data_IF_857697405037
#
_entry.id   IF_857697405037
#
_cell.length_a   1.000
_cell.length_b   1.000
_cell.length_c   1.000
_cell.angle_alpha   90.00
_cell.angle_beta   90.00
_cell.angle_gamma   90.00
#
_symmetry.space_group_name_H-M   'P 1'
#
loop_
_entity.id
_entity.type
_entity.pdbx_description
1 polymer ?
#
# COMPACT_ATOMS: atom_id res chain seq x y z
N UNK A 1 -19.26 -18.92 30.48
CA UNK A 1 -18.28 -18.26 30.00
C UNK A 1 -18.42 -19.37 28.98
N UNK A 2 -18.89 -18.63 27.70
CA UNK A 2 -19.21 -19.12 26.17
C UNK A 2 -17.48 -19.46 25.49
N UNK A 3 -16.91 -20.26 25.83
CA UNK A 3 -15.92 -20.80 24.80
C UNK A 3 -16.44 -20.88 23.67
N UNK A 4 -15.60 -19.72 22.69
CA UNK A 4 -16.18 -20.14 21.49
C UNK A 4 -14.85 -21.35 20.57
N UNK A 5 -15.66 -22.09 20.53
CA UNK A 5 -14.23 -23.22 19.70
C UNK A 5 -14.16 -22.59 18.53
N UNK A 6 -12.63 -22.88 18.28
CA UNK A 6 -12.30 -22.66 16.91
C UNK A 6 -12.91 -23.69 15.66
N UNK A 7 -13.68 -23.71 15.82
CA UNK A 7 -14.58 -24.49 14.45
C UNK A 7 -15.47 -23.63 13.85
N UNK A 8 -15.00 -23.48 12.06
CA UNK A 8 -16.14 -22.81 11.40
C UNK A 8 -14.95 -21.18 10.95
N UNK A 9 -13.48 -21.29 10.68
CA UNK A 9 -12.94 -19.96 10.39
C UNK A 9 -14.13 -19.51 9.06
N UNK A 10 -14.29 -18.27 8.98
CA UNK A 10 -15.52 -18.21 7.66
C UNK A 10 -14.15 -17.95 6.71
N UNK A 11 -14.47 -18.54 5.44
CA UNK A 11 -13.56 -18.77 4.58
C UNK A 11 -13.50 -16.98 3.57
N UNK A 12 -13.45 -16.09 4.53
CA UNK A 12 -13.69 -14.92 3.67
C UNK A 12 -12.78 -14.48 2.73
N UNK A 13 -12.38 -14.56 1.29
CA UNK A 13 -11.41 -14.13 0.60
C UNK A 13 -11.59 -12.70 0.32
N UNK A 14 -12.02 -11.81 0.24
CA UNK A 14 -12.35 -10.59 0.12
C UNK A 14 -13.00 -9.71 1.24
N UNK A 15 -12.43 -8.75 1.31
CA UNK A 15 -12.84 -7.04 2.19
C UNK A 15 -12.93 -6.50 1.30
N UNK A 16 -13.90 -5.21 0.70
CA UNK A 16 -13.97 -4.11 0.69
C UNK A 16 -14.84 -3.17 1.43
N UNK A 17 -13.82 -2.41 1.46
CA UNK A 17 -14.47 -0.62 2.14
C UNK A 17 -14.77 0.38 1.55
N UNK A 18 -15.35 0.92 1.52
CA UNK A 18 -16.12 1.76 0.51
C UNK A 18 -17.07 3.06 1.12
N UNK A 19 -16.94 4.33 0.19
CA UNK A 19 -17.76 5.14 0.80
C UNK A 19 -17.90 5.70 2.01
N UNK A 20 -16.59 6.29 2.18
CA UNK A 20 -16.26 7.49 3.48
C UNK A 20 -15.93 6.54 4.63
N UNK A 21 -15.98 5.28 4.52
CA UNK A 21 -15.42 4.13 5.83
C UNK A 21 -14.02 4.39 5.91
N UNK A 22 -13.91 4.74 7.25
CA UNK A 22 -13.12 5.36 8.39
C UNK A 22 -11.99 4.40 8.63
N UNK A 23 -11.05 4.58 7.74
CA UNK A 23 -9.64 3.07 8.01
C UNK A 23 -8.57 3.91 9.47
N UNK A 24 -8.73 3.54 10.23
CA UNK A 24 -8.16 3.45 11.28
C UNK A 24 -6.75 2.46 10.99
N UNK A 25 -5.79 2.90 12.10
CA UNK A 25 -4.18 2.22 12.10
C UNK A 25 -4.66 0.50 12.66
N UNK A 26 -5.89 0.35 13.31
CA UNK A 26 -6.35 -0.97 13.95
C UNK A 26 -7.12 -1.68 12.77
N UNK A 27 -7.87 -1.35 12.25
CA UNK A 27 -8.97 -1.84 11.32
C UNK A 27 -7.80 -2.75 9.87
N UNK A 28 -6.58 -2.75 9.61
CA UNK A 28 -6.00 -3.38 8.63
C UNK A 28 -5.59 -4.45 9.69
N UNK A 29 -5.21 -4.04 10.93
CA UNK A 29 -4.39 -5.53 11.86
C UNK A 29 -5.61 -6.03 12.22
N UNK A 30 -7.00 -5.33 12.96
CA UNK A 30 -7.82 -6.39 13.23
C UNK A 30 -8.47 -7.35 12.91
N UNK A 31 -8.02 -7.18 10.71
CA UNK A 31 -8.47 -7.54 9.76
C UNK A 31 -7.71 -9.04 10.52
N UNK A 32 -6.48 -8.95 10.16
CA UNK A 32 -5.79 -10.42 10.28
C UNK A 32 -6.47 -11.66 11.46
N UNK A 33 -6.47 -11.20 12.67
CA UNK A 33 -7.42 -12.02 13.80
C UNK A 33 -8.43 -12.63 13.59
N UNK A 34 -9.42 -12.24 12.37
CA UNK A 34 -10.55 -13.02 12.26
C UNK A 34 -10.77 -13.79 10.72
N UNK A 35 -9.38 -13.31 10.21
CA UNK A 35 -9.49 -14.24 8.47
C UNK A 35 -8.54 -15.02 8.37
N UNK A 36 -7.30 -16.19 8.62
CA UNK A 36 -6.14 -16.37 8.35
C UNK A 36 -6.02 -16.86 6.73
N UNK A 37 -6.78 -17.20 6.19
CA UNK A 37 -6.65 -17.25 4.60
C UNK A 37 -7.18 -16.54 3.79
N UNK A 38 -7.36 -14.89 3.93
CA UNK A 38 -7.64 -14.11 3.70
C UNK A 38 -7.05 -13.64 2.68
N UNK A 39 -6.91 -13.16 1.29
CA UNK A 39 -6.91 -12.99 -0.50
C UNK A 39 -6.65 -11.85 -0.95
N UNK A 40 -7.70 -11.16 -0.66
CA UNK A 40 -7.73 -9.89 -1.10
C UNK A 40 -8.39 -8.54 -0.08
N UNK A 41 -7.78 -7.52 -0.47
CA UNK A 41 -8.21 -6.11 0.54
C UNK A 41 -8.41 -4.84 -0.53
N UNK A 42 -9.42 -4.28 -0.35
CA UNK A 42 -9.68 -3.15 -1.07
C UNK A 42 -10.05 -1.48 0.08
N UNK A 43 -9.44 -0.88 -0.31
CA UNK A 43 -9.71 0.42 -0.04
C UNK A 43 -10.15 1.22 -1.11
N UNK A 44 -11.37 1.40 -1.76
CA UNK A 44 -11.92 2.19 -2.51
C UNK A 44 -12.66 3.63 -2.02
N UNK A 45 -11.96 4.63 -2.46
CA UNK A 45 -13.02 5.93 -1.80
C UNK A 45 -12.69 5.57 -0.31
N UNK A 46 -12.45 5.20 0.44
CA UNK A 46 -12.15 4.94 1.97
C UNK A 46 -11.67 6.68 2.43
N UNK A 47 -12.16 7.07 4.11
CA UNK A 47 -11.57 8.05 4.54
C UNK A 47 -10.17 7.30 5.21
N UNK A 48 -8.70 8.21 4.52
CA UNK A 48 -7.80 7.87 5.31
C UNK A 48 -7.10 8.72 6.29
N UNK A 49 -8.20 9.66 6.60
CA UNK A 49 -7.37 10.79 7.39
C UNK A 49 -7.12 10.11 8.44
N UNK A 50 -7.84 9.28 9.62
CA UNK A 50 -7.16 8.65 10.56
C UNK A 50 -5.58 7.91 10.53
N UNK A 51 -5.07 7.71 9.61
CA UNK A 51 -3.54 7.00 8.77
C UNK A 51 -3.40 8.51 8.10
N UNK A 52 -3.25 9.16 8.64
CA UNK A 52 -2.49 10.65 7.91
C UNK A 52 -2.38 11.94 8.80
N UNK A 53 -0.97 11.28 9.44
CA UNK A 53 -0.56 12.25 10.75
C UNK A 53 -0.03 13.35 10.51
N UNK A 54 -0.95 14.13 9.24
CA UNK A 54 -0.49 15.48 9.09
C UNK A 54 0.29 16.23 8.09
N UNK A 55 1.27 15.48 7.18
CA UNK A 55 2.25 15.60 6.11
C UNK A 55 1.84 14.81 4.79
N UNK A 56 0.38 14.38 4.62
CA UNK A 56 -0.17 14.01 3.86
C UNK A 56 0.42 12.25 3.17
N UNK A 57 1.92 11.86 4.37
CA UNK A 57 2.24 10.76 3.89
C UNK A 57 0.82 9.74 4.84
N UNK A 58 1.07 8.43 4.37
CA UNK A 58 -0.14 7.69 5.05
C UNK A 58 0.84 6.26 5.02
N UNK A 59 0.66 5.77 6.36
CA UNK A 59 0.88 4.13 6.98
C UNK A 59 -0.13 3.34 7.26
N UNK A 60 -0.24 2.48 6.38
CA UNK A 60 -0.99 1.30 6.43
C UNK A 60 -0.72 -0.26 7.29
N UNK A 61 -1.06 -0.19 8.42
CA UNK A 61 -0.22 -1.46 8.61
C UNK A 61 -0.99 -3.02 8.73
N UNK A 62 -0.70 -3.32 8.02
CA UNK A 62 -1.76 -4.68 8.31
C UNK A 62 -1.09 -6.41 8.72
N UNK A 63 -0.04 -5.84 9.93
CA UNK A 63 0.66 -6.98 10.05
C UNK A 63 1.42 -8.13 9.68
N UNK A 64 0.38 -9.09 10.04
CA UNK A 64 1.67 -10.35 9.54
C UNK A 64 0.37 -10.99 8.31
N UNK A 65 -0.28 -9.96 7.66
CA UNK A 65 -1.15 -10.45 6.86
C UNK A 65 -0.77 -10.75 5.44
N UNK A 66 -0.96 -11.82 4.88
CA UNK A 66 -0.27 -12.64 3.49
C UNK A 66 -1.81 -12.21 2.75
N UNK A 67 -1.14 -11.48 1.71
CA UNK A 67 -2.24 -11.25 0.32
C UNK A 67 -1.91 -11.34 -0.85
N UNK A 68 -2.72 -11.99 -1.51
CA UNK A 68 -2.67 -11.89 -2.89
C UNK A 68 -2.80 -10.93 -4.09
N UNK A 69 -3.98 -9.74 -3.17
CA UNK A 69 -4.28 -8.76 -4.08
C UNK A 69 -4.45 -7.06 -3.07
N UNK A 70 -4.22 -6.49 -2.89
CA UNK A 70 -4.65 -4.84 -2.54
C UNK A 70 -4.70 -3.99 -3.06
N UNK A 71 -5.65 -3.68 -3.19
CA UNK A 71 -6.30 -2.17 -3.67
C UNK A 71 -6.73 -0.54 -3.04
N UNK A 72 -5.99 0.09 -3.64
CA UNK A 72 -5.58 1.21 -2.41
C UNK A 72 -6.57 2.40 -3.62
N UNK A 73 -7.19 3.09 -3.07
CA UNK A 73 -7.38 4.60 -3.91
C UNK A 73 -6.89 5.31 -2.74
N UNK A 74 -5.74 6.36 -3.70
CA UNK A 74 -5.07 7.35 -3.12
C UNK A 74 -5.53 8.38 -3.07
N UNK A 75 -6.78 9.08 -3.73
CA UNK A 75 -7.46 10.21 -4.08
C UNK A 75 -7.55 11.06 -3.36
N UNK A 76 -8.16 10.24 -1.85
CA UNK A 76 -8.32 10.97 -0.36
C UNK A 76 -7.40 12.05 -0.02
N UNK A 77 -5.84 11.61 -0.80
CA UNK A 77 -4.58 12.08 -0.47
C UNK A 77 -3.95 12.90 -1.17
N UNK A 78 -4.16 12.16 -2.37
CA UNK A 78 -2.71 12.48 -3.37
C UNK A 78 -3.81 13.57 -4.24
N UNK A 79 -3.79 14.82 -4.41
CA UNK A 79 -4.53 15.70 -5.56
C UNK A 79 -5.42 16.72 -4.82
N UNK A 80 -5.76 16.68 -3.35
CA UNK A 80 -5.63 18.36 -3.23
C UNK A 80 -5.30 18.96 -3.76
N UNK A 81 -6.58 19.74 -3.71
CA UNK A 81 -6.33 21.73 -4.46
C UNK A 81 -5.81 22.21 -3.45
N UNK A 82 -4.51 22.53 -4.04
CA UNK A 82 -3.60 23.80 -3.29
C UNK A 82 -2.54 22.78 -2.79
N UNK A 83 -2.35 21.75 -2.87
CA UNK A 83 -1.10 21.01 -2.37
C UNK A 83 -0.12 21.46 -2.97
N UNK A 84 0.87 21.44 -2.45
CA UNK A 84 2.24 21.69 -2.73
C UNK A 84 3.20 20.20 -3.27
N UNK A 85 2.49 19.14 -3.14
CA UNK A 85 3.15 17.79 -3.44
C UNK A 85 3.20 17.48 -4.81
N UNK A 86 4.12 17.43 -5.46
CA UNK A 86 4.50 17.25 -6.67
C UNK A 86 5.25 15.97 -6.85
N UNK A 87 5.45 15.34 -5.60
CA UNK A 87 5.67 13.37 -5.97
C UNK A 87 4.85 12.67 -5.33
N UNK A 88 4.79 11.60 -5.40
CA UNK A 88 4.12 10.22 -4.72
C UNK A 88 5.06 9.35 -4.68
N UNK A 89 5.16 8.77 -3.79
CA UNK A 89 6.10 6.98 -3.44
C UNK A 89 5.08 6.46 -2.83
N UNK A 90 5.66 4.73 -3.36
CA UNK A 90 5.08 3.88 -2.35
C UNK A 90 5.93 3.53 -1.61
N UNK A 91 6.37 3.11 -0.61
CA UNK A 91 7.53 2.19 0.23
C UNK A 91 6.54 1.03 0.36
N UNK A 92 6.79 0.06 0.60
CA UNK A 92 6.24 -1.11 0.41
C UNK A 92 7.55 -2.18 1.77
N UNK A 93 7.14 -2.50 2.63
CA UNK A 93 8.05 -3.22 3.68
C UNK A 93 6.92 -4.87 3.82
N UNK A 94 7.65 -5.45 3.50
CA UNK A 94 7.29 -7.09 3.37
C UNK A 94 8.35 -8.28 3.80
N UNK A 95 7.89 -8.62 5.06
CA UNK A 95 9.29 -9.24 6.04
C UNK A 95 10.27 -8.24 5.73
N UNK A 96 11.22 -8.93 5.44
CA UNK A 96 12.38 -8.34 5.55
C UNK A 96 13.20 -7.46 4.58
N UNK A 97 12.08 -7.03 3.28
CA UNK A 97 12.39 -6.39 2.33
C UNK A 97 10.94 -5.21 2.66
N UNK A 98 12.27 -4.09 2.04
CA UNK A 98 11.79 -2.48 1.28
C UNK A 98 11.48 -2.61 0.39
N UNK A 99 10.65 -2.43 -0.60
CA UNK A 99 10.31 -2.02 -1.81
C UNK A 99 10.02 -0.45 -2.12
N UNK A 100 10.66 0.63 -2.94
CA UNK A 100 10.61 1.67 -3.40
C UNK A 100 9.91 1.81 -4.41
N UNK A 101 8.42 2.61 -4.94
CA UNK A 101 8.13 3.15 -6.16
C UNK A 101 8.27 4.32 -5.88
N UNK A 102 8.25 5.24 -6.85
CA UNK A 102 8.47 6.54 -7.50
C UNK A 102 7.29 7.10 -8.42
N UNK A 103 6.82 8.18 -8.06
CA UNK A 103 6.28 8.93 -9.54
C UNK A 103 6.56 10.28 -9.09
N UNK A 104 7.41 10.63 -10.28
CA UNK A 104 7.93 11.73 -10.17
C UNK A 104 7.03 12.30 -10.92
N UNK A 105 6.99 14.11 -10.78
CA UNK A 105 6.36 14.60 -11.61
C UNK A 105 4.43 14.93 -11.37
N UNK A 106 4.13 16.39 -11.54
CA UNK A 106 3.12 16.67 -11.42
C UNK A 106 2.10 15.47 -12.10
N UNK A 107 0.45 15.14 -11.57
CA UNK A 107 0.06 14.08 -11.55
C UNK A 107 -0.21 14.11 -13.08
N UNK A 108 0.19 13.75 -14.09
CA UNK A 108 -0.25 13.18 -15.58
C UNK A 108 -0.90 12.26 -15.94
N UNK A 109 -1.30 11.70 -16.48
CA UNK A 109 -1.90 10.73 -16.11
C UNK A 109 -0.74 9.18 -16.75
N UNK A 110 -0.28 9.58 -17.54
CA UNK A 110 1.20 8.63 -18.42
C UNK A 110 2.70 8.34 -17.20
N UNK A 111 2.30 9.30 -16.38
CA UNK A 111 3.53 9.05 -15.02
C UNK A 111 2.95 7.69 -14.25
N UNK A 112 3.30 6.48 -14.63
CA UNK A 112 2.77 5.49 -12.91
C UNK A 112 3.88 5.72 -11.89
N UNK A 113 3.73 4.95 -11.11
CA UNK A 113 5.03 4.47 -10.05
C UNK A 113 6.04 3.73 -10.87
N UNK A 114 7.46 4.03 -10.39
CA UNK A 114 8.31 3.24 -11.11
C UNK A 114 9.06 2.51 -10.05
N UNK A 115 9.46 1.74 -9.95
CA UNK A 115 10.46 0.61 -8.87
C UNK A 115 12.03 1.59 -9.02
N UNK A 116 12.08 1.90 -8.16
CA UNK A 116 13.64 2.42 -7.61
C UNK A 116 14.62 1.43 -7.15
N UNK A 117 15.22 0.79 -7.76
CA UNK A 117 16.40 -0.27 -7.59
C UNK A 117 17.42 0.04 -6.48
N UNK A 118 17.56 1.57 -6.64
CA UNK A 118 18.82 1.95 -5.61
C UNK A 118 18.82 1.99 -4.10
N UNK A 119 19.81 1.10 -3.66
CA UNK A 119 19.92 1.28 -1.91
C UNK A 119 19.76 2.53 -1.24
N UNK A 120 20.19 3.71 -2.18
CA UNK A 120 20.05 4.95 -1.32
C UNK A 120 18.70 5.31 -1.44
N UNK A 121 17.29 4.78 -2.12
CA UNK A 121 15.92 4.85 -1.61
C UNK A 121 15.40 4.02 -0.38
N UNK A 122 16.40 3.33 0.41
CA UNK A 122 16.29 2.31 1.35
C UNK A 122 17.02 3.01 2.83
N UNK A 123 17.69 3.97 2.22
CA UNK A 123 18.84 4.07 3.31
C UNK A 123 17.85 5.37 4.13
N UNK A 124 17.44 5.15 5.51
CA UNK A 124 17.09 6.01 6.67
C UNK A 124 16.85 7.31 6.79
N UNK A 125 18.45 7.46 6.27
CA UNK A 125 18.52 9.14 6.10
C UNK A 125 17.61 9.85 4.99
N UNK A 126 17.73 8.95 3.74
CA UNK A 126 16.87 9.42 2.93
C UNK A 126 15.46 9.29 2.55
N UNK A 127 14.64 8.38 3.84
CA UNK A 127 13.67 7.98 4.00
C UNK A 127 12.77 8.92 4.52
N UNK A 128 13.56 9.55 6.16
CA UNK A 128 13.30 10.76 6.55
C UNK A 128 13.22 11.86 5.94
N UNK A 129 14.64 11.98 4.96
CA UNK A 129 14.34 13.23 3.80
C UNK A 129 13.02 13.43 3.18
N UNK A 130 12.49 12.75 3.00
CA UNK A 130 11.67 12.23 1.89
C UNK A 130 10.04 12.11 2.61
N UNK A 131 9.77 11.87 4.17
CA UNK A 131 8.91 11.38 5.09
C UNK A 131 8.86 13.26 5.58
N UNK A 132 9.81 13.99 5.39
CA UNK A 132 9.35 15.47 5.78
C UNK A 132 9.55 16.58 4.72
N UNK A 133 9.49 15.74 3.51
CA UNK A 133 9.36 16.69 2.46
C UNK A 133 7.78 17.28 2.46
N UNK A 134 7.75 18.53 2.44
CA UNK A 134 6.42 19.31 2.01
C UNK A 134 6.31 19.03 0.75
N UNK A 135 6.89 18.07 -0.18
CA UNK A 135 6.30 18.19 -1.33
C UNK A 135 6.24 16.77 -2.05
N UNK A 136 6.50 15.85 -1.00
CA UNK A 136 6.42 14.55 -1.35
C UNK A 136 5.66 13.63 -0.34
N UNK A 137 4.33 13.36 -0.95
CA UNK A 137 3.72 12.12 -0.31
C UNK A 137 4.37 11.06 -0.86
N UNK A 138 4.74 10.11 0.92
CA UNK A 138 5.11 8.77 1.01
C UNK A 138 3.78 8.41 1.50
N UNK A 139 3.36 7.44 0.84
CA UNK A 139 2.15 5.92 1.08
C UNK A 139 3.06 4.90 1.63
N UNK A 140 3.43 4.20 3.11
CA UNK A 140 3.76 3.16 3.51
C UNK A 140 3.00 2.33 3.64
N UNK A 141 3.01 0.75 3.11
CA UNK A 141 2.12 -0.56 3.13
C UNK A 141 3.07 -1.23 3.92
N UNK A 142 2.82 -1.57 5.38
CA UNK A 142 3.54 -2.81 6.01
C UNK A 142 2.63 -4.00 6.29
N UNK A 143 3.38 -5.04 5.74
CA UNK A 143 2.53 -6.19 5.57
C UNK A 143 3.50 -7.95 5.60
N UNK A 144 3.24 -8.62 5.85
CA UNK A 144 3.97 -10.09 5.55
C UNK A 144 3.83 -10.57 3.54
N UNK A 145 3.41 -10.23 3.16
CA UNK A 145 3.16 -10.30 1.76
C UNK A 145 2.23 -10.00 0.98
N UNK A 146 2.50 -9.61 -0.06
CA UNK A 146 1.71 -9.26 -0.97
C UNK A 146 2.31 -9.30 -2.63
N UNK A 147 1.39 -10.28 -3.17
CA UNK A 147 1.72 -10.20 -4.92
C UNK A 147 1.09 -9.18 -5.87
N UNK A 148 -0.06 -9.02 -5.67
CA UNK A 148 -0.79 -7.30 -6.73
C UNK A 148 -1.09 -6.71 -5.67
N UNK A 149 -0.28 -5.16 -5.94
CA UNK A 149 -1.03 -4.18 -5.54
C UNK A 149 -1.62 -3.45 -6.78
N UNK A 150 -2.97 -2.98 -6.74
CA UNK A 150 -3.68 -1.60 -7.54
C UNK A 150 -3.89 -0.32 -6.88
N UNK A 151 -3.33 0.69 -7.12
CA UNK A 151 -3.14 2.20 -7.09
C UNK A 151 -4.26 2.78 -8.03
N UNK A 152 -5.51 3.45 -7.43
CA UNK A 152 -5.99 4.57 -7.72
C UNK A 152 -5.68 5.98 -7.20
N UNK A 153 -5.98 6.74 -8.63
CA UNK A 153 -5.75 7.89 -7.81
C UNK A 153 -6.45 8.94 -8.99
N UNK A 154 -7.82 9.60 -8.96
CA UNK A 154 -8.31 10.26 -9.69
C UNK A 154 -8.23 11.60 -9.35
N UNK A 155 -7.55 12.84 -10.19
CA UNK A 155 -7.52 14.11 -10.01
C UNK A 155 -8.10 14.88 -10.86
N UNK A 156 -8.40 16.09 -11.49
CA UNK A 156 -8.91 16.84 -12.00
C UNK A 156 -8.51 16.85 -13.41
N UNK A 157 -7.36 16.65 -13.55
CA UNK A 157 -6.25 16.65 -14.55
C UNK A 157 -5.47 15.45 -14.71
N UNK A 158 -5.52 14.25 -13.95
CA UNK A 158 -4.90 13.18 -14.57
C UNK A 158 -5.68 11.44 -13.60
N UNK A 159 -5.99 10.98 -14.11
CA UNK A 159 -6.41 9.77 -13.50
C UNK A 159 -5.35 8.81 -13.61
N UNK A 160 -4.68 7.90 -12.29
CA UNK A 160 -4.01 6.77 -12.31
C UNK A 160 -4.55 5.39 -11.81
N UNK A 161 -4.51 4.33 -12.73
CA UNK A 161 -5.39 2.85 -12.25
C UNK A 161 -3.97 1.91 -12.51
N UNK A 162 -3.03 1.89 -11.79
CA UNK A 162 -2.03 0.38 -12.28
C UNK A 162 -2.23 -0.24 -11.37
N UNK A 163 -1.53 -1.51 -12.04
CA UNK A 163 -1.46 -2.68 -11.21
C UNK A 163 0.41 -2.95 -10.89
N UNK A 164 0.75 -2.98 -9.76
CA UNK A 164 1.96 -3.29 -9.78
C UNK A 164 2.12 -4.58 -9.29
N UNK A 165 2.88 -5.65 -9.88
CA UNK A 165 2.52 -6.80 -9.58
C UNK A 165 4.52 -6.85 -8.52
N UNK A 166 4.26 -7.77 -7.48
CA UNK A 166 5.50 -7.36 -6.83
C UNK A 166 6.29 -8.86 -6.36
N UNK A 167 7.00 -8.88 -7.67
CA UNK A 167 7.49 -10.44 -8.11
C UNK A 167 7.89 -10.90 -6.41
N UNK A 168 7.57 -12.54 -6.19
CA UNK A 168 8.66 -12.72 -5.79
C UNK A 168 9.33 -13.19 -6.54
N UNK A 169 11.03 -12.80 -5.81
CA UNK A 169 12.49 -13.26 -6.12
C UNK A 169 12.68 -14.95 -5.84
N UNK A 170 11.56 -15.51 -6.41
CA UNK A 170 11.99 -16.95 -6.91
C UNK A 170 13.09 -17.10 -7.91
N UNK A 171 14.10 -16.56 -7.63
CA UNK A 171 15.14 -17.01 -8.45
C UNK A 171 14.91 -18.27 -9.14
N UNK A 172 14.77 -18.40 -10.44
CA UNK A 172 14.70 -19.65 -10.97
C UNK A 172 16.23 -19.97 -10.76
N UNK A 173 16.12 -21.24 -9.94
CA UNK A 173 16.93 -21.98 -10.67
C UNK A 173 17.32 -22.63 -11.57
N UNK A 174 17.29 -22.15 -12.52
CA UNK A 174 17.95 -22.96 -13.93
C UNK A 174 19.15 -24.11 -13.37
N UNK A 175 18.22 -24.81 -13.14
CA UNK A 175 19.21 -26.47 -13.45
C UNK A 175 19.66 -26.41 -14.73
N UNK A 176 20.64 -25.81 -15.07
CA UNK A 176 21.85 -26.43 -15.54
C UNK A 176 22.66 -27.62 -15.74
N UNK A 177 21.63 -28.54 -15.74
CA UNK A 177 22.40 -30.06 -16.73
C UNK A 177 22.28 -29.99 -18.02
N UNK A 178 23.42 -30.38 -17.85
CA UNK A 178 24.32 -30.47 -19.32
C UNK A 178 25.84 -30.33 -19.17
#
# INVERSE_FOLDING_TARGET
>A
MIQFKRQEELSIVNFSFKEEFRVSCVTPQSIYAWFLHRRQVELKESNLSSVTPGNSNITLKFGHVHLQYLSIDLTPVIGRRGSVCNKSALEIISADTTTWYQRDDKLKAQHGFNLKDRESYTREEAKQKRFNSRTTTVTTIELTYVNNMRVHITSRYSNLNQLIRLEDNEQDEEYGSG
#
